data_IF_570694626451
#
_entry.id   IF_570694626451
#
_cell.length_a   1.000
_cell.length_b   1.000
_cell.length_c   1.000
_cell.angle_alpha   90.00
_cell.angle_beta   90.00
_cell.angle_gamma   90.00
#
_symmetry.space_group_name_H-M   'P 1'
#
loop_
_entity.id
_entity.type
_entity.pdbx_description
1 polymer ?
#
# COMPACT_ATOMS: atom_id res chain seq x y z
N UNK A 1 -0.02 -3.47 3.35
CA UNK A 1 1.00 -3.78 3.97
C UNK A 1 2.28 -4.41 3.18
N UNK A 2 3.25 -3.44 3.58
CA UNK A 2 4.42 -3.20 2.94
C UNK A 2 4.88 -4.91 3.18
N UNK A 3 4.72 -5.83 1.83
CA UNK A 3 5.74 -6.94 1.96
C UNK A 3 7.09 -6.28 1.80
N UNK A 4 8.12 -7.64 0.84
CA UNK A 4 8.91 -7.30 0.18
C UNK A 4 9.47 -6.04 -0.88
N UNK A 5 8.48 -5.99 -1.61
CA UNK A 5 8.43 -4.51 -2.57
C UNK A 5 8.01 -3.41 -1.51
N UNK A 6 7.58 -3.46 -0.57
CA UNK A 6 7.54 -2.01 0.32
C UNK A 6 5.81 -1.61 0.53
N UNK A 7 6.09 -0.39 1.04
CA UNK A 7 4.66 0.27 1.57
C UNK A 7 4.41 1.67 -0.13
N UNK A 8 3.74 0.90 -0.89
CA UNK A 8 3.52 2.21 -2.12
C UNK A 8 2.96 3.38 -1.22
N UNK A 9 3.04 3.85 -1.72
CA UNK A 9 2.70 5.89 -0.96
C UNK A 9 2.01 6.51 -1.82
N UNK A 10 0.63 6.87 -0.62
CA UNK A 10 -0.39 8.08 -0.98
C UNK A 10 0.42 9.71 -1.55
N UNK A 11 -0.75 10.05 -2.20
CA UNK A 11 0.08 11.61 -2.95
C UNK A 11 0.40 11.96 -1.48
N UNK A 12 -0.50 12.56 -0.64
CA UNK A 12 -0.08 13.04 0.69
C UNK A 12 1.15 12.51 1.36
N UNK A 13 1.90 11.04 1.33
CA UNK A 13 2.97 10.79 1.58
C UNK A 13 4.17 11.12 1.03
N UNK A 14 4.12 12.22 -0.23
CA UNK A 14 5.36 12.64 -0.93
C UNK A 14 6.29 13.75 -0.32
N UNK A 15 7.17 13.68 -0.60
CA UNK A 15 7.92 14.54 -0.13
C UNK A 15 7.85 15.91 -0.58
N UNK A 16 7.76 16.02 -1.90
CA UNK A 16 7.06 17.15 -2.39
C UNK A 16 5.89 17.68 -2.39
N UNK A 17 4.87 17.17 -2.10
CA UNK A 17 3.52 17.83 -2.01
C UNK A 17 3.25 18.38 -0.46
N UNK A 18 3.71 19.97 -0.32
CA UNK A 18 3.95 20.33 0.57
C UNK A 18 2.74 21.14 0.91
N UNK A 19 2.03 21.95 -0.07
CA UNK A 19 1.16 22.64 -0.26
C UNK A 19 -0.14 21.82 -0.57
N UNK A 20 -1.66 22.62 -0.44
CA UNK A 20 -2.94 22.07 -1.01
C UNK A 20 -2.96 22.20 -2.60
N UNK A 21 -1.93 23.25 -2.88
CA UNK A 21 -1.72 23.54 -4.44
C UNK A 21 -0.77 22.34 -5.01
N UNK A 22 0.03 21.83 -4.06
CA UNK A 22 0.82 20.94 -4.63
C UNK A 22 0.01 20.08 -4.80
N UNK A 23 -0.68 19.41 -3.79
CA UNK A 23 -1.33 18.23 -4.02
C UNK A 23 -2.76 18.33 -5.28
N UNK A 24 -2.95 19.56 -5.48
CA UNK A 24 -4.16 19.72 -6.65
C UNK A 24 -3.04 19.80 -7.73
N UNK A 25 -1.97 20.48 -7.84
CA UNK A 25 -1.37 19.35 -9.37
C UNK A 25 -1.01 18.68 -9.21
N UNK A 26 -0.52 17.49 -8.24
CA UNK A 26 -0.31 16.14 -8.47
C UNK A 26 -2.01 15.56 -8.89
N UNK A 27 -2.79 15.88 -8.60
CA UNK A 27 -4.30 15.06 -8.93
C UNK A 27 -4.41 15.81 -10.55
N UNK A 28 -3.98 16.87 -11.06
CA UNK A 28 -4.34 17.55 -12.33
C UNK A 28 -3.11 16.54 -13.24
N UNK A 29 -1.87 16.54 -12.64
CA UNK A 29 -1.28 15.34 -14.09
C UNK A 29 -1.70 13.89 -13.77
N UNK A 30 -2.06 13.32 -12.55
CA UNK A 30 -2.55 12.06 -12.65
C UNK A 30 -3.49 12.13 -13.52
N UNK A 31 -4.76 12.64 -13.23
CA UNK A 31 -6.11 12.86 -14.59
C UNK A 31 -5.78 12.78 -15.66
N UNK A 32 -4.42 13.96 -16.42
CA UNK A 32 -3.52 13.89 -17.55
C UNK A 32 -2.90 12.67 -18.16
N UNK A 33 -2.04 12.07 -17.39
CA UNK A 33 -1.49 11.13 -17.51
C UNK A 33 -2.28 9.62 -17.95
N UNK A 34 -4.03 9.62 -16.95
CA UNK A 34 -4.80 8.37 -17.04
C UNK A 34 -5.49 8.58 -18.29
N UNK A 35 -5.34 9.88 -19.00
CA UNK A 35 -6.29 9.58 -20.34
C UNK A 35 -5.54 9.03 -21.57
N UNK A 36 -4.77 8.61 -21.25
CA UNK A 36 -3.83 7.75 -22.16
C UNK A 36 -3.95 6.21 -21.76
N UNK A 37 -4.48 5.30 -22.65
CA UNK A 37 -5.06 4.23 -22.56
C UNK A 37 -3.25 2.93 -21.69
N UNK A 38 -4.06 2.55 -20.64
CA UNK A 38 -3.02 1.79 -20.03
C UNK A 38 -2.15 2.21 -19.08
N UNK A 39 -2.37 3.67 -19.02
CA UNK A 39 -1.28 4.43 -18.12
C UNK A 39 -1.43 4.28 -16.81
N UNK A 40 -2.33 3.83 -16.47
CA UNK A 40 -2.41 3.36 -15.24
C UNK A 40 -2.78 1.53 -14.82
N UNK A 41 -2.54 1.13 -13.53
CA UNK A 41 -2.86 -0.12 -13.53
C UNK A 41 -3.54 -0.36 -12.36
N UNK A 42 -4.66 -1.73 -12.42
CA UNK A 42 -5.19 -1.53 -11.12
C UNK A 42 -4.40 -2.02 -9.65
N UNK A 43 -4.78 -1.44 -8.97
CA UNK A 43 -4.35 -1.29 -7.46
C UNK A 43 -5.14 -3.22 -6.97
N UNK A 44 -5.00 -4.29 -7.10
CA UNK A 44 -5.43 -5.65 -6.16
C UNK A 44 -5.53 -5.40 -5.09
N UNK A 45 -6.39 -5.64 -4.15
CA UNK A 45 -6.68 -6.15 -3.12
C UNK A 45 -6.40 -7.17 -2.98
N UNK A 46 -5.32 -8.06 -2.04
CA UNK A 46 -4.41 -8.98 -2.34
C UNK A 46 -3.81 -8.91 -1.05
N UNK A 47 -2.73 -10.49 -1.13
CA UNK A 47 -1.84 -10.57 -0.26
C UNK A 47 -0.54 -10.58 -0.95
N UNK A 48 -0.10 -9.09 -1.09
CA UNK A 48 1.70 -9.36 -1.08
C UNK A 48 2.53 -10.37 -1.07
N UNK A 49 2.94 -11.09 -1.95
CA UNK A 49 4.05 -12.35 -2.01
C UNK A 49 5.11 -12.26 -2.92
N UNK A 50 6.26 -12.41 -2.74
CA UNK A 50 7.43 -12.23 -3.62
C UNK A 50 8.22 -13.57 -3.43
N UNK A 51 8.37 -13.95 -4.93
CA UNK A 51 9.09 -15.03 -5.55
C UNK A 51 10.58 -14.84 -6.00
N UNK A 52 11.54 -15.57 -5.63
CA UNK A 52 12.89 -15.13 -5.91
C UNK A 52 13.18 -16.93 -6.00
N UNK A 53 14.12 -17.07 -6.54
CA UNK A 53 15.54 -18.21 -6.80
C UNK A 53 16.17 -18.29 -5.74
N UNK A 54 16.32 -19.64 -5.31
CA UNK A 54 16.71 -20.20 -4.58
C UNK A 54 17.64 -21.69 -5.13
N UNK A 55 18.69 -21.89 -4.56
CA UNK A 55 19.57 -23.26 -5.10
C UNK A 55 19.89 -23.69 -3.66
N UNK A 56 19.24 -25.50 -3.63
CA UNK A 56 19.25 -26.08 -2.61
C UNK A 56 19.75 -27.32 -3.00
N UNK A 57 21.24 -27.55 -2.64
CA UNK A 57 21.29 -28.96 -3.26
C UNK A 57 21.59 -29.64 -4.89
N UNK A 58 22.11 -28.02 -5.61
CA UNK A 58 22.26 -28.16 -6.58
C UNK A 58 21.10 -27.79 -7.75
N UNK A 59 19.70 -28.16 -6.60
CA UNK A 59 18.14 -27.49 -7.36
C UNK A 59 18.15 -26.19 -6.82
N UNK A 60 17.61 -25.94 -7.98
CA UNK A 60 17.05 -24.69 -8.34
C UNK A 60 15.39 -24.54 -8.31
N UNK A 61 14.63 -23.55 -7.31
CA UNK A 61 13.59 -23.38 -7.35
C UNK A 61 13.25 -21.92 -6.68
N UNK A 62 11.86 -21.88 -7.05
CA UNK A 62 10.78 -21.31 -6.43
C UNK A 62 10.66 -20.87 -4.86
N UNK A 63 11.23 -19.87 -4.03
CA UNK A 63 11.11 -19.87 -2.78
C UNK A 63 10.51 -18.24 -2.58
N UNK A 64 9.59 -17.62 -1.46
CA UNK A 64 8.88 -17.16 -1.06
C UNK A 64 9.48 -16.75 -0.08
N UNK A 65 9.69 -14.80 0.00
CA UNK A 65 10.50 -13.99 0.84
C UNK A 65 9.12 -12.67 1.37
N UNK A 66 9.48 -12.81 2.52
CA UNK A 66 8.34 -11.40 3.11
C UNK A 66 9.22 -10.43 3.02
N UNK A 67 10.22 -9.92 2.97
CA UNK A 67 10.89 -9.14 3.14
C UNK A 67 11.27 -9.31 4.59
N UNK A 68 11.14 -9.74 5.71
CA UNK A 68 11.73 -9.46 7.03
C UNK A 68 13.21 -9.89 6.98
N UNK A 69 13.72 -8.98 8.04
CA UNK A 69 15.20 -9.88 8.23
C UNK A 69 15.19 -11.35 9.19
N UNK A 70 14.19 -12.42 8.69
CA UNK A 70 14.62 -13.17 9.57
C UNK A 70 15.63 -14.28 8.66
N UNK A 71 16.31 -15.31 9.23
CA UNK A 71 17.05 -15.75 8.37
C UNK A 71 16.48 -16.93 6.83
N UNK A 72 15.26 -17.57 7.88
CA UNK A 72 13.69 -18.04 6.57
C UNK A 72 13.37 -17.66 5.81
N UNK A 73 13.40 -16.07 5.58
CA UNK A 73 12.87 -15.02 4.87
C UNK A 73 14.05 -14.71 4.17
N UNK A 74 15.23 -14.51 4.50
CA UNK A 74 16.54 -14.34 3.76
C UNK A 74 17.00 -15.45 2.45
N UNK A 75 17.33 -16.52 3.17
CA UNK A 75 17.22 -17.89 2.69
C UNK A 75 16.30 -18.21 1.56
N UNK A 76 15.13 -17.61 1.79
CA UNK A 76 13.76 -18.01 1.35
C UNK A 76 13.16 -19.35 1.66
N UNK A 77 11.79 -19.59 1.66
CA UNK A 77 10.54 -20.04 1.56
C UNK A 77 10.34 -21.12 1.26
N UNK A 78 11.17 -22.20 0.96
CA UNK A 78 10.87 -23.25 -0.11
C UNK A 78 9.79 -24.33 0.37
N UNK A 79 9.31 -24.79 -0.44
CA UNK A 79 8.00 -26.08 -0.13
C UNK A 79 8.20 -26.62 0.86
N UNK A 80 9.70 -27.26 1.33
CA UNK A 80 9.23 -28.06 2.40
C UNK A 80 9.57 -26.82 4.00
N UNK A 81 9.81 -25.90 3.70
CA UNK A 81 9.72 -25.12 5.31
C UNK A 81 8.55 -24.13 4.80
N UNK A 82 7.57 -24.01 3.97
CA UNK A 82 6.52 -23.79 4.57
C UNK A 82 5.79 -24.06 5.53
N UNK A 83 5.85 -25.03 6.29
CA UNK A 83 4.92 -25.02 7.29
C UNK A 83 5.76 -24.46 8.75
N UNK A 84 7.24 -24.29 8.33
CA UNK A 84 7.80 -23.57 9.51
C UNK A 84 7.74 -22.37 10.00
N UNK A 85 7.03 -21.58 8.73
CA UNK A 85 7.25 -20.04 8.34
C UNK A 85 5.63 -19.63 8.50
N UNK A 86 4.59 -20.80 8.36
CA UNK A 86 3.69 -20.40 8.29
C UNK A 86 2.72 -22.25 8.91
N UNK A 87 3.07 -21.56 10.25
CA UNK A 87 1.87 -23.41 11.20
C UNK A 87 0.79 -24.10 10.53
N UNK A 88 0.38 -24.55 11.33
CA UNK A 88 -1.27 -24.87 11.25
C UNK A 88 -2.12 -24.14 11.29
N UNK A 89 -3.09 -23.86 10.54
CA UNK A 89 -4.19 -23.01 11.15
C UNK A 89 -3.77 -21.56 10.42
N UNK A 90 -2.69 -21.23 10.15
CA UNK A 90 -2.33 -19.93 9.55
C UNK A 90 -2.67 -19.67 7.43
N UNK A 91 -4.02 -18.73 7.56
CA UNK A 91 -4.47 -18.67 6.25
C UNK A 91 -3.53 -18.01 5.06
N UNK A 92 -2.61 -17.91 4.95
CA UNK A 92 -1.44 -18.18 3.84
C UNK A 92 -0.85 -19.16 3.75
N UNK A 93 -1.08 -20.51 4.76
CA UNK A 93 -0.17 -22.03 4.05
C UNK A 93 -0.58 -22.59 3.03
N UNK A 94 -2.24 -22.42 2.85
CA UNK A 94 -2.16 -23.33 1.86
C UNK A 94 -2.28 -22.74 0.81
N UNK A 95 -2.31 -21.17 0.18
CA UNK A 95 -2.53 -20.60 -1.00
C UNK A 95 -0.67 -20.29 -1.02
N UNK A 96 0.10 -20.10 -0.32
CA UNK A 96 2.08 -20.60 -0.55
C UNK A 96 2.18 -21.75 -0.95
N UNK A 97 1.49 -22.59 -0.56
CA UNK A 97 1.54 -24.49 -1.03
C UNK A 97 1.33 -24.62 -2.26
N UNK A 98 0.39 -23.78 -2.80
CA UNK A 98 -0.23 -24.26 -4.06
C UNK A 98 0.43 -23.19 -4.69
N UNK A 99 0.35 -21.91 -4.98
CA UNK A 99 1.33 -20.91 -5.61
C UNK A 99 2.78 -21.66 -5.69
N UNK A 100 3.86 -22.01 -4.57
CA UNK A 100 5.03 -22.45 -5.12
C UNK A 100 4.81 -23.52 -5.76
N UNK A 101 3.94 -24.87 -5.63
CA UNK A 101 3.51 -25.54 -6.78
C UNK A 101 3.49 -25.18 -8.31
N UNK A 102 2.68 -24.21 -8.76
CA UNK A 102 2.18 -23.68 -9.84
C UNK A 102 3.84 -22.89 -10.57
N UNK A 103 4.30 -22.41 -9.79
CA UNK A 103 5.69 -21.88 -9.98
C UNK A 103 6.98 -22.46 -10.48
N UNK A 104 6.99 -23.62 -9.69
CA UNK A 104 8.23 -24.65 -9.82
C UNK A 104 7.39 -25.79 -10.56
N UNK A 105 6.48 -25.80 -11.27
CA UNK A 105 6.13 -26.70 -12.48
C UNK A 105 6.25 -26.03 -13.64
N UNK A 106 5.94 -24.65 -13.48
CA UNK A 106 6.79 -23.54 -14.55
C UNK A 106 8.19 -23.80 -14.84
N UNK A 107 8.93 -23.44 -13.75
CA UNK A 107 9.98 -23.59 -13.80
C UNK A 107 11.35 -24.13 -14.66
N UNK A 108 10.61 -25.08 -15.74
CA UNK A 108 11.51 -25.59 -16.44
C UNK A 108 10.88 -24.86 -17.92
N UNK A 109 9.93 -24.80 -17.78
CA UNK A 109 9.23 -23.74 -19.32
C UNK A 109 9.60 -21.91 -19.08
N UNK A 110 9.70 -22.01 -18.07
CA UNK A 110 9.62 -20.60 -17.89
C UNK A 110 11.27 -19.95 -17.95
N UNK A 111 11.91 -20.78 -17.55
CA UNK A 111 13.58 -20.64 -17.42
C UNK A 111 14.18 -19.87 -18.05
N UNK A 112 14.39 -19.64 -19.62
CA UNK A 112 15.05 -18.92 -20.47
C UNK A 112 14.53 -17.31 -20.18
N UNK A 113 12.73 -17.24 -19.89
CA UNK A 113 12.68 -15.96 -19.99
C UNK A 113 12.70 -15.30 -18.48
N UNK A 114 13.11 -15.96 -17.37
CA UNK A 114 13.90 -15.71 -16.17
C UNK A 114 15.61 -15.61 -16.35
N UNK A 115 15.70 -16.33 -17.29
CA UNK A 115 17.45 -15.51 -17.45
C UNK A 115 16.99 -14.41 -18.15
N UNK A 116 16.59 -13.89 -19.26
CA UNK A 116 16.35 -12.39 -19.33
C UNK A 116 16.06 -11.37 -18.63
N UNK A 117 14.98 -12.15 -17.74
CA UNK A 117 14.64 -10.74 -16.69
C UNK A 117 16.17 -10.85 -15.78
N UNK A 118 17.51 -12.18 -15.89
CA UNK A 118 17.90 -11.58 -15.34
C UNK A 118 18.11 -12.68 -13.17
N UNK A 119 16.86 -13.58 -12.93
CA UNK A 119 16.51 -13.40 -11.96
C UNK A 119 17.41 -15.07 -11.51
N UNK A 120 17.66 -15.31 -12.91
CA UNK A 120 18.50 -16.78 -12.92
C UNK A 120 19.84 -16.93 -11.75
N UNK A 121 20.35 -15.86 -12.36
CA UNK A 121 21.70 -15.51 -11.79
C UNK A 121 21.93 -14.46 -10.78
N UNK A 122 20.27 -13.71 -10.05
CA UNK A 122 20.66 -12.77 -9.01
C UNK A 122 19.77 -13.03 -7.79
N UNK A 123 20.06 -13.89 -6.84
CA UNK A 123 19.33 -13.96 -5.76
C UNK A 123 18.03 -12.75 -4.98
N UNK A 124 18.83 -11.42 -5.28
CA UNK A 124 18.35 -10.38 -4.77
C UNK A 124 17.09 -9.98 -5.60
N UNK A 125 16.92 -10.59 -6.91
CA UNK A 125 16.24 -10.32 -8.06
C UNK A 125 14.97 -10.95 -7.47
N UNK A 126 13.33 -10.63 -7.06
CA UNK A 126 12.33 -11.61 -7.14
C UNK A 126 10.99 -10.98 -7.72
N UNK A 127 10.14 -11.79 -7.98
CA UNK A 127 8.59 -11.10 -8.84
C UNK A 127 8.07 -10.82 -7.77
N UNK A 128 7.77 -9.39 -7.65
CA UNK A 128 6.44 -9.15 -7.40
C UNK A 128 4.84 -9.42 -7.56
N UNK A 129 4.23 -9.64 -6.60
CA UNK A 129 3.36 -10.33 -7.17
C UNK A 129 2.40 -10.23 -6.04
N UNK A 130 1.00 -10.40 -6.16
CA UNK A 130 -0.40 -10.47 -5.59
C UNK A 130 -1.15 -11.73 -5.67
N UNK A 131 -1.69 -12.22 -4.36
CA UNK A 131 -2.37 -13.61 -4.63
C UNK A 131 -3.88 -12.95 -4.08
N UNK A 132 -4.97 -13.64 -4.73
CA UNK A 132 -6.42 -13.16 -4.26
C UNK A 132 -6.89 -14.88 -3.83
N UNK A 133 -7.45 -14.74 -2.77
CA UNK A 133 -8.19 -16.10 -2.95
C UNK A 133 -9.92 -15.90 -2.49
N UNK A 134 -10.81 -15.71 -3.05
CA UNK A 134 -11.89 -15.53 -3.20
C UNK A 134 -12.20 -13.93 -2.41
N UNK A 135 -13.09 -13.95 -1.53
CA UNK A 135 -12.97 -12.69 -1.30
C UNK A 135 -12.01 -12.09 -0.33
N UNK A 136 -11.48 -10.66 -0.76
CA UNK A 136 -10.82 -10.15 0.05
C UNK A 136 -11.40 -9.13 1.25
N UNK A 137 -10.51 -8.24 1.68
CA UNK A 137 -10.95 -7.35 2.60
C UNK A 137 -12.23 -6.39 2.28
N UNK A 138 -11.81 -6.00 0.83
CA UNK A 138 -12.76 -4.85 0.12
C UNK A 138 -13.35 -5.32 -0.94
N UNK A 139 -12.87 -6.17 -1.82
CA UNK A 139 -12.99 -6.65 -2.92
C UNK A 139 -13.69 -8.00 -2.97
N UNK A 140 -14.75 -8.05 -3.36
CA UNK A 140 -15.34 -9.67 -3.75
C UNK A 140 -15.06 -10.01 -5.43
N UNK A 141 -13.58 -10.72 -5.74
CA UNK A 141 -13.09 -11.29 -6.60
C UNK A 141 -13.80 -12.99 -7.03
N UNK A 142 -14.66 -12.90 -7.91
CA UNK A 142 -15.12 -14.02 -8.48
C UNK A 142 -14.20 -15.56 -8.57
N UNK A 143 -13.43 -14.82 -8.68
CA UNK A 143 -12.02 -16.39 -8.78
C UNK A 143 -10.48 -15.89 -8.30
N UNK A 144 -9.86 -17.05 -7.99
CA UNK A 144 -8.52 -17.27 -7.49
C UNK A 144 -7.71 -16.57 -8.35
N UNK A 145 -6.54 -15.71 -8.01
CA UNK A 145 -5.47 -15.33 -9.18
C UNK A 145 -4.29 -15.30 -8.33
N UNK A 146 -3.26 -15.06 -9.14
CA UNK A 146 -2.24 -14.40 -8.86
C UNK A 146 -1.88 -13.30 -10.14
N UNK A 147 -1.36 -12.31 -9.40
CA UNK A 147 -0.91 -11.17 -10.35
C UNK A 147 0.38 -10.67 -10.26
N UNK A 148 1.52 -10.89 -11.46
CA UNK A 148 2.78 -10.67 -11.76
C UNK A 148 2.75 -9.04 -12.24
N UNK A 149 3.06 -8.50 -10.71
CA UNK A 149 3.20 -6.79 -10.93
C UNK A 149 4.29 -6.58 -11.60
N UNK A 150 5.40 -7.41 -11.63
CA UNK A 150 7.14 -6.85 -11.96
C UNK A 150 8.25 -7.50 -11.37
N UNK A 151 8.89 -6.79 -11.68
CA UNK A 151 10.48 -7.44 -11.27
C UNK A 151 10.83 -6.28 -10.17
N UNK A 152 10.95 -6.85 -8.74
CA UNK A 152 11.92 -5.87 -7.25
C UNK A 152 13.19 -6.17 -7.62
N UNK A 153 14.27 -5.72 -6.96
CA UNK A 153 14.90 -6.07 -5.93
C UNK A 153 15.53 -5.58 -5.10
N UNK A 154 15.99 -6.04 -4.26
CA UNK A 154 16.32 -6.19 -2.75
C UNK A 154 17.50 -5.03 -2.32
N UNK A 155 17.46 -4.20 -1.17
CA UNK A 155 18.00 -3.39 -1.19
C UNK A 155 19.42 -4.23 0.12
N UNK A 156 20.62 -3.80 -0.26
CA UNK A 156 21.17 -4.70 1.00
C UNK A 156 21.13 -4.33 2.14
N UNK A 157 20.70 -4.72 2.86
CA UNK A 157 20.50 -4.51 4.67
C UNK A 157 21.60 -5.44 5.56
N UNK A 158 21.59 -5.07 6.66
CA UNK A 158 22.74 -5.23 7.81
C UNK A 158 21.25 -5.51 8.43
N UNK A 159 20.65 -6.32 10.02
CA UNK A 159 20.30 -6.11 11.15
C UNK A 159 20.81 -5.80 12.19
N UNK A 160 20.83 -4.72 12.89
CA UNK A 160 21.31 -3.91 13.35
C UNK A 160 20.98 -4.05 15.19
N UNK A 161 20.00 -4.78 15.44
CA UNK A 161 19.49 -4.97 16.47
C UNK A 161 17.93 -5.88 16.25
N UNK A 162 17.23 -6.44 17.42
CA UNK A 162 16.41 -7.77 17.60
C UNK A 162 17.05 -8.97 17.17
N UNK A 163 15.88 -10.05 17.60
CA UNK A 163 16.20 -11.33 17.19
C UNK A 163 17.08 -12.01 15.71
N UNK A 164 16.98 -10.82 14.92
CA UNK A 164 17.73 -11.25 13.34
C UNK A 164 19.44 -10.21 13.75
N UNK A 165 19.40 -9.97 14.52
CA UNK A 165 21.08 -9.21 14.43
C UNK A 165 22.12 -9.63 14.06
N UNK A 166 23.16 -9.36 13.08
CA UNK A 166 23.39 -9.95 12.39
C UNK A 166 23.46 -10.81 11.38
N UNK A 167 22.09 -10.85 10.89
CA UNK A 167 21.35 -11.12 9.57
C UNK A 167 21.98 -9.89 8.27
N UNK A 168 22.38 -10.71 6.81
CA UNK A 168 22.29 -10.19 6.09
C UNK A 168 22.08 -10.48 4.93
N UNK A 169 21.09 -9.40 4.65
CA UNK A 169 20.10 -9.88 3.28
C UNK A 169 20.99 -9.15 2.02
N UNK A 170 21.48 -9.91 1.28
CA UNK A 170 22.33 -9.28 -0.22
C UNK A 170 21.49 -8.79 -0.69
N UNK A 171 21.68 -7.65 -1.20
CA UNK A 171 21.06 -6.59 -2.43
C UNK A 171 21.59 -5.75 -3.52
N UNK A 172 21.01 -4.86 -3.85
CA UNK A 172 21.60 -3.79 -4.79
C UNK A 172 21.68 -2.53 -3.51
N UNK A 173 22.96 -1.57 -3.72
CA UNK A 173 22.74 -0.24 -2.66
C UNK A 173 21.68 0.62 -2.99
N UNK A 174 21.58 0.88 -1.17
CA UNK A 174 20.44 1.57 -1.17
C UNK A 174 20.89 3.51 -1.20
N UNK A 175 20.06 4.03 -2.09
CA UNK A 175 20.24 5.02 -2.68
C UNK A 175 19.78 5.95 -1.15
N UNK A 176 20.31 7.01 -0.89
CA UNK A 176 19.40 8.43 -0.28
C UNK A 176 18.85 9.06 -0.79
N UNK A 177 17.84 9.57 -0.01
CA UNK A 177 16.72 11.24 -0.59
C UNK A 177 16.97 12.04 0.07
N UNK A 178 16.85 13.43 -0.03
CA UNK A 178 16.89 14.23 0.90
C UNK A 178 15.85 14.27 1.67
N UNK A 179 16.03 14.64 2.86
CA UNK A 179 14.44 14.98 4.21
C UNK A 179 14.92 16.15 4.37
N UNK A 180 13.94 16.97 5.17
CA UNK A 180 14.31 17.75 6.13
C UNK A 180 14.24 17.25 7.74
N UNK A 181 15.41 17.49 7.88
CA UNK A 181 15.58 17.20 10.11
C UNK A 181 15.42 18.27 10.41
N UNK A 182 14.91 19.06 11.79
CA UNK A 182 14.89 19.89 12.19
C UNK A 182 15.44 21.31 11.60
N UNK A 183 15.22 21.23 10.47
CA UNK A 183 14.90 22.41 9.26
C UNK A 183 16.31 22.47 8.62
N UNK A 184 16.93 21.39 8.88
CA UNK A 184 18.03 21.15 7.97
C UNK A 184 17.83 20.31 6.83
N UNK A 185 18.24 20.63 5.73
CA UNK A 185 18.36 19.26 4.65
C UNK A 185 19.40 18.57 4.81
N UNK A 186 19.34 16.82 4.90
CA UNK A 186 20.37 15.86 5.23
C UNK A 186 19.66 15.07 4.10
N UNK A 187 20.61 14.07 4.06
CA UNK A 187 20.46 13.07 2.96
C UNK A 187 20.18 11.76 4.24
N UNK A 188 19.44 10.91 3.83
CA UNK A 188 18.49 9.86 4.67
C UNK A 188 18.61 8.61 3.43
N UNK A 189 18.65 7.71 3.87
CA UNK A 189 18.48 6.13 3.26
C UNK A 189 17.63 5.93 2.66
N UNK A 190 16.46 5.79 1.60
CA UNK A 190 15.33 4.92 1.73
C UNK A 190 14.81 4.03 2.73
N UNK A 191 13.63 4.48 3.08
CA UNK A 191 13.00 2.94 3.87
C UNK A 191 12.84 1.80 3.15
N UNK A 192 12.03 1.73 2.13
CA UNK A 192 11.45 0.95 1.28
C UNK A 192 12.99 -0.36 1.23
N UNK A 193 12.45 -1.73 1.12
CA UNK A 193 13.18 -2.60 1.20
C UNK A 193 14.07 -3.07 -0.03
N UNK A 194 12.89 -2.41 -0.90
CA UNK A 194 13.52 -3.17 -2.26
C UNK A 194 13.00 -1.84 -3.23
N UNK A 195 13.77 -1.78 -4.31
CA UNK A 195 13.08 -1.11 -6.12
C UNK A 195 12.50 -1.84 -6.71
N UNK A 196 11.75 -1.58 -7.47
CA UNK A 196 11.12 -1.82 -8.96
C UNK A 196 12.14 -1.72 -9.93
N UNK A 197 12.47 -2.60 -11.09
CA UNK A 197 13.70 -2.98 -11.72
C UNK A 197 13.09 -2.92 -13.00
N UNK A 198 13.65 -1.83 -13.93
CA UNK A 198 13.31 -2.40 -15.78
C UNK A 198 12.97 -3.73 -16.00
N UNK A 199 12.77 -3.79 -16.77
CA UNK A 199 12.52 -5.21 -17.77
C UNK A 199 12.10 -4.84 -18.65
N UNK A 200 11.97 -5.61 -19.92
CA UNK A 200 11.61 -5.96 -21.34
C UNK A 200 9.84 -6.32 -21.31
N UNK A 201 9.09 -5.36 -21.40
CA UNK A 201 7.05 -6.24 -20.76
C UNK A 201 7.10 -7.47 -21.80
N UNK A 202 7.61 -7.71 -22.68
CA UNK A 202 7.62 -8.83 -23.81
C UNK A 202 7.68 -9.69 -22.91
N UNK A 203 9.11 -10.20 -22.02
CA UNK A 203 9.65 -10.97 -21.84
C UNK A 203 8.86 -11.32 -20.68
N UNK A 204 7.95 -11.07 -19.86
CA UNK A 204 7.27 -10.84 -18.64
C UNK A 204 6.00 -10.89 -18.69
N UNK A 205 5.55 -10.96 -20.20
CA UNK A 205 4.33 -11.23 -20.88
C UNK A 205 4.23 -12.63 -20.96
N UNK A 206 5.48 -13.39 -21.79
CA UNK A 206 6.08 -14.67 -22.12
C UNK A 206 5.92 -15.39 -21.31
N UNK A 207 6.52 -14.79 -20.13
CA UNK A 207 6.75 -15.40 -18.88
C UNK A 207 5.09 -16.01 -17.88
N UNK A 208 4.35 -15.01 -18.19
CA UNK A 208 2.82 -15.53 -17.21
C UNK A 208 2.38 -16.05 -18.23
N UNK A 209 2.02 -15.96 -20.06
CA UNK A 209 1.17 -16.80 -21.08
C UNK A 209 1.53 -18.22 -20.29
N UNK A 210 3.10 -18.62 -20.21
CA UNK A 210 3.49 -19.96 -20.05
C UNK A 210 3.22 -20.15 -18.38
N UNK A 211 3.21 -19.38 -17.61
CA UNK A 211 2.93 -19.86 -16.29
C UNK A 211 0.71 -20.30 -15.79
N UNK A 212 0.54 -19.85 -17.06
CA UNK A 212 -1.44 -19.68 -17.30
C UNK A 212 -1.66 -21.12 -17.26
N UNK A 213 -1.43 -21.76 -18.02
CA UNK A 213 -1.63 -23.44 -18.37
C UNK A 213 -2.00 -24.16 -17.23
N UNK A 214 -0.86 -23.84 -16.57
CA UNK A 214 -0.32 -24.75 -15.63
C UNK A 214 -1.23 -24.30 -14.12
N UNK A 215 -1.00 -22.62 -13.87
CA UNK A 215 -2.23 -22.41 -12.77
C UNK A 215 -3.93 -22.93 -12.99
N UNK A 216 -4.28 -22.53 -14.45
CA UNK A 216 -5.16 -23.36 -14.20
C UNK A 216 -5.96 -24.42 -13.97
N UNK A 217 -4.57 -25.57 -14.29
CA UNK A 217 -4.78 -26.76 -13.92
C UNK A 217 -5.16 -26.65 -12.49
N UNK A 218 -4.89 -26.02 -11.43
CA UNK A 218 -5.06 -25.90 -9.74
C UNK A 218 -5.99 -24.82 -9.61
N UNK A 219 -6.88 -24.12 -9.85
CA UNK A 219 -7.93 -23.37 -10.12
C UNK A 219 -7.74 -21.89 -10.36
N UNK A 220 -6.31 -21.76 -10.50
CA UNK A 220 -5.65 -20.27 -10.69
C UNK A 220 -5.37 -19.53 -12.08
N UNK A 221 -6.22 -18.52 -11.44
CA UNK A 221 -5.81 -17.65 -13.35
C UNK A 221 -4.39 -16.83 -12.79
N UNK A 222 -3.65 -16.39 -13.76
CA UNK A 222 -2.54 -15.74 -13.18
C UNK A 222 -2.83 -14.28 -14.85
N UNK A 223 -2.32 -13.03 -14.23
CA UNK A 223 -2.01 -11.98 -14.83
C UNK A 223 -1.55 -11.03 -14.65
N UNK A 224 -0.66 -10.22 -15.55
CA UNK A 224 0.12 -9.60 -15.22
C UNK A 224 -0.15 -7.80 -14.37
N UNK A 225 0.71 -6.85 -14.86
CA UNK A 225 -0.16 -5.48 -14.35
C UNK A 225 -0.97 -5.41 -14.90
N UNK A 226 -2.62 -5.50 -14.79
CA UNK A 226 -3.89 -4.78 -15.25
C UNK A 226 -4.11 -3.65 -15.37
N UNK A 227 -4.33 -3.11 -16.98
CA UNK A 227 -4.17 -1.53 -17.28
C UNK A 227 -5.75 -0.86 -16.95
N UNK A 228 -5.36 0.17 -16.66
CA UNK A 228 -6.93 1.00 -16.66
C UNK A 228 -6.82 1.88 -17.75
N UNK A 229 -8.42 1.88 -18.01
CA UNK A 229 -8.77 2.78 -19.10
C UNK A 229 -9.55 3.77 -18.77
N UNK A 230 -10.03 5.01 -19.57
CA UNK A 230 -10.99 5.91 -19.39
C UNK A 230 -12.65 5.16 -19.60
N UNK A 231 -13.26 5.44 -18.51
CA UNK A 231 -14.60 5.13 -18.44
C UNK A 231 -15.20 5.73 -19.52
N UNK A 232 -16.04 5.03 -20.31
CA UNK A 232 -17.05 5.88 -21.70
C UNK A 232 -18.40 6.82 -20.79
N UNK A 233 -18.34 8.04 -21.04
CA UNK A 233 -19.10 9.40 -21.00
C UNK A 233 -18.98 10.03 -19.21
N UNK A 234 -17.42 9.48 -18.75
CA UNK A 234 -16.99 9.91 -17.42
C UNK A 234 -16.06 11.00 -17.41
N UNK A 235 -16.22 12.16 -17.47
CA UNK A 235 -14.99 13.06 -17.22
C UNK A 235 -14.56 13.03 -15.58
N UNK A 236 -13.27 13.12 -15.61
CA UNK A 236 -12.34 13.09 -14.37
C UNK A 236 -12.67 14.96 -14.25
N UNK A 237 -13.49 15.16 -13.18
CA UNK A 237 -13.53 16.74 -12.95
C UNK A 237 -13.43 16.45 -11.20
N UNK A 238 -12.65 17.62 -10.92
CA UNK A 238 -12.85 17.68 -9.60
C UNK A 238 -13.15 19.21 -9.00
N UNK A 239 -13.78 19.69 -9.77
CA UNK A 239 -14.47 21.20 -9.17
C UNK A 239 -15.33 21.20 -8.44
N UNK A 240 -16.83 19.86 -8.67
CA UNK A 240 -18.02 19.25 -7.72
C UNK A 240 -17.15 18.94 -6.46
N UNK A 241 -16.22 18.19 -6.48
CA UNK A 241 -15.58 17.80 -4.78
C UNK A 241 -15.12 19.13 -3.86
N UNK A 242 -14.33 19.82 -4.89
CA UNK A 242 -13.48 21.13 -4.39
C UNK A 242 -14.42 22.15 -3.88
N UNK A 243 -15.70 22.09 -4.80
CA UNK A 243 -17.00 23.35 -4.03
C UNK A 243 -17.58 22.42 -2.66
N UNK A 244 -17.66 21.60 -2.66
CA UNK A 244 -18.12 20.84 -1.38
C UNK A 244 -17.97 21.68 -0.49
N UNK A 245 -18.22 21.72 0.70
CA UNK A 245 -18.78 22.46 2.02
C UNK A 245 -18.22 21.37 3.21
N UNK A 246 -16.71 21.43 3.37
CA UNK A 246 -16.27 20.66 4.19
C UNK A 246 -16.56 21.66 6.17
N UNK A 247 -16.88 21.02 7.04
CA UNK A 247 -17.17 21.41 8.35
C UNK A 247 -16.20 20.73 9.19
N UNK A 248 -15.18 21.60 9.76
CA UNK A 248 -14.36 21.04 10.83
C UNK A 248 -14.70 22.00 12.04
N UNK A 249 -14.92 20.88 12.95
CA UNK A 249 -15.03 21.17 14.41
C UNK A 249 -13.59 21.54 15.39
N UNK A 250 -13.44 22.73 15.59
CA UNK A 250 -12.19 22.94 16.30
C UNK A 250 -12.32 23.15 17.57
N UNK A 251 -13.31 23.45 18.20
CA UNK A 251 -13.21 23.39 19.66
C UNK A 251 -14.99 23.04 19.78
N UNK A 252 -15.32 22.32 21.35
CA UNK A 252 -16.74 22.61 21.34
C UNK A 252 -17.65 23.68 21.20
N UNK A 253 -17.17 24.93 21.33
CA UNK A 253 -17.90 26.10 20.25
C UNK A 253 -17.80 26.45 19.20
N UNK A 254 -16.47 25.87 18.53
CA UNK A 254 -16.65 26.33 17.33
C UNK A 254 -16.09 25.43 16.31
N UNK A 255 -17.43 26.09 15.31
CA UNK A 255 -17.18 25.21 13.93
C UNK A 255 -17.12 25.74 13.19
N UNK A 256 -16.24 25.55 11.92
CA UNK A 256 -15.74 26.03 10.79
C UNK A 256 -15.94 25.03 9.85
N UNK A 257 -17.17 25.70 8.75
CA UNK A 257 -17.69 25.31 7.47
C UNK A 257 -17.07 25.98 5.95
N UNK A 258 -16.59 25.91 5.25
CA UNK A 258 -15.87 26.17 3.96
C UNK A 258 -15.74 25.28 2.59
N UNK A 259 -15.89 25.36 1.57
CA UNK A 259 -15.70 24.67 0.37
C UNK A 259 -14.06 23.91 0.78
N UNK A 260 -14.19 22.86 0.36
CA UNK A 260 -12.74 22.06 0.52
C UNK A 260 -11.45 22.51 -0.36
N UNK A 261 -11.63 23.48 -1.48
CA UNK A 261 -10.91 24.38 -1.84
C UNK A 261 -10.25 25.67 -1.13
N UNK A 262 -10.84 25.83 -0.38
CA UNK A 262 -10.74 26.89 0.94
C UNK A 262 -10.06 26.94 2.03
N UNK A 263 -10.35 25.46 2.28
CA UNK A 263 -9.32 24.68 3.03
C UNK A 263 -8.10 24.51 2.68
N UNK A 264 -7.80 23.68 1.44
CA UNK A 264 -6.83 23.40 0.78
C UNK A 264 -5.90 24.41 0.28
N UNK A 265 -6.34 25.73 0.06
CA UNK A 265 -5.74 27.04 -0.29
C UNK A 265 -4.55 27.97 0.66
N UNK A 266 -4.62 27.12 2.15
CA UNK A 266 -4.09 27.68 2.76
C UNK A 266 -3.29 26.60 4.32
N UNK A 267 -3.13 25.05 3.31
CA UNK A 267 -3.37 24.01 4.35
C UNK A 267 -1.98 23.82 3.94
N UNK A 268 -0.81 23.34 4.65
CA UNK A 268 0.11 22.75 4.48
C UNK A 268 0.25 21.48 4.73
N UNK A 269 1.02 20.75 4.25
CA UNK A 269 1.18 19.44 4.56
C UNK A 269 2.27 19.25 5.52
N UNK A 270 1.99 18.30 6.80
CA UNK A 270 2.84 18.47 7.90
C UNK A 270 3.71 17.21 7.44
N UNK A 271 5.13 17.64 7.85
CA UNK A 271 5.69 16.30 7.99
C UNK A 271 5.57 15.56 9.32
N UNK A 272 4.97 14.53 8.45
CA UNK A 272 4.58 13.48 9.65
C UNK A 272 5.09 12.49 10.25
N UNK A 273 6.50 12.61 9.97
CA UNK A 273 7.91 11.97 10.88
C UNK A 273 7.83 13.24 12.19
N UNK A 274 7.54 14.38 11.67
CA UNK A 274 7.71 15.07 12.93
C UNK A 274 6.48 15.28 13.84
N UNK A 275 5.24 15.44 13.32
CA UNK A 275 4.36 15.16 14.38
C UNK A 275 3.97 13.80 15.41
N UNK A 276 4.50 14.32 16.35
CA UNK A 276 4.79 13.52 17.53
C UNK A 276 3.18 14.09 18.54
N UNK A 277 2.46 12.98 18.96
CA UNK A 277 1.25 14.08 19.62
C UNK A 277 1.98 13.03 21.02
N UNK A 278 1.77 13.86 22.45
CA UNK A 278 1.63 13.22 23.54
C UNK A 278 -0.41 12.67 23.77
N UNK A 279 -0.78 11.78 24.06
CA UNK A 279 -1.82 11.04 24.44
C UNK A 279 -1.45 10.64 25.96
N UNK A 280 -2.14 11.41 27.44
CA UNK A 280 -1.74 10.96 28.41
C UNK A 280 -0.34 10.99 28.12
N UNK A 281 0.22 9.85 29.12
CA UNK A 281 2.39 10.33 29.51
C UNK A 281 2.99 9.75 28.12
N UNK A 282 2.18 9.35 27.16
CA UNK A 282 2.26 8.52 26.15
C UNK A 282 2.86 9.26 25.04
N UNK A 283 4.21 9.22 24.30
CA UNK A 283 4.42 9.99 22.95
C UNK A 283 4.25 9.01 22.05
N UNK A 284 2.86 9.38 21.46
CA UNK A 284 2.35 8.08 19.66
C UNK A 284 3.39 9.11 19.14
N UNK A 285 3.64 8.12 18.13
CA UNK A 285 3.95 8.46 16.64
C UNK A 285 2.96 9.25 15.67
N UNK A 286 2.75 10.04 15.21
CA UNK A 286 1.63 10.10 14.08
C UNK A 286 0.45 9.27 13.41
N UNK A 287 0.93 8.11 13.44
CA UNK A 287 -0.22 7.27 12.42
C UNK A 287 -1.66 7.22 13.60
N UNK A 288 -1.54 6.66 14.49
CA UNK A 288 -2.89 6.93 15.77
C UNK A 288 -3.57 7.87 15.70
N UNK A 289 -3.30 9.16 15.73
CA UNK A 289 -3.69 10.28 15.86
C UNK A 289 -4.06 10.44 14.57
N UNK A 290 -3.31 11.01 13.95
CA UNK A 290 -4.30 10.25 11.89
C UNK A 290 -5.08 9.88 11.72
N UNK A 291 -5.07 9.16 12.05
CA UNK A 291 -6.34 8.05 12.29
C UNK A 291 -7.48 8.98 12.85
N UNK A 292 -7.87 8.86 13.83
CA UNK A 292 -8.51 9.99 14.83
C UNK A 292 -9.06 10.78 14.13
N UNK A 293 -8.04 11.94 13.84
CA UNK A 293 -7.87 13.20 13.50
C UNK A 293 -8.78 12.90 12.27
N UNK A 294 -8.35 12.09 10.73
CA UNK A 294 -9.05 12.24 9.82
C UNK A 294 -10.95 11.69 10.26
N UNK A 295 -10.95 10.68 11.22
CA UNK A 295 -12.15 10.26 11.08
C UNK A 295 -12.96 11.29 12.03
N UNK A 296 -12.52 12.19 12.98
CA UNK A 296 -13.22 13.50 13.44
C UNK A 296 -13.54 14.25 11.87
N UNK A 297 -12.71 14.55 11.24
CA UNK A 297 -12.93 15.33 10.24
C UNK A 297 -13.72 15.06 8.99
N UNK A 298 -14.05 13.64 8.74
CA UNK A 298 -14.81 12.93 7.89
C UNK A 298 -16.01 12.61 8.15
N UNK A 299 -15.91 11.70 9.55
CA UNK A 299 -17.56 11.32 10.30
C UNK A 299 -17.87 11.84 11.28
N UNK A 300 -17.27 11.83 12.20
CA UNK A 300 -17.69 11.99 13.93
C UNK A 300 -17.62 13.67 14.36
N UNK A 301 -17.25 14.64 13.29
CA UNK A 301 -16.96 15.94 14.09
C UNK A 301 -16.37 16.55 15.09
N UNK A 302 -15.61 15.38 15.90
CA UNK A 302 -15.28 15.46 17.26
C UNK A 302 -14.16 16.53 17.48
N UNK A 303 -14.12 17.58 18.58
CA UNK A 303 -13.41 18.93 18.51
C UNK A 303 -12.36 17.61 18.36
N UNK A 304 -11.38 19.01 17.45
CA UNK A 304 -9.53 18.16 17.10
C UNK A 304 -8.66 18.68 18.27
N UNK A 305 -9.08 19.86 18.71
CA UNK A 305 -8.38 20.03 20.41
C UNK A 305 -8.56 19.27 21.19
N UNK A 306 -9.97 18.19 21.08
CA UNK A 306 -9.65 17.16 22.27
C UNK A 306 -8.73 16.18 22.46
N UNK A 307 -8.09 16.12 20.89
CA UNK A 307 -7.62 14.82 20.36
C UNK A 307 -6.25 14.75 20.12
N UNK A 308 -5.46 16.61 20.34
CA UNK A 308 -4.39 16.70 20.64
C UNK A 308 -4.06 18.39 21.32
N UNK A 309 -2.81 18.93 21.06
CA UNK A 309 -2.21 19.84 22.24
C UNK A 309 -2.72 20.96 20.90
N UNK A 310 -3.33 21.91 21.75
CA UNK A 310 -3.77 23.02 20.90
C UNK A 310 -2.50 23.73 20.10
N UNK A 311 -1.28 23.66 20.71
CA UNK A 311 -0.30 24.21 19.56
C UNK A 311 0.26 23.19 18.27
N UNK A 312 -0.47 21.86 18.64
CA UNK A 312 -0.21 20.69 17.29
C UNK A 312 -1.59 20.71 16.28
N UNK A 313 -3.24 21.72 17.06
CA UNK A 313 -4.21 21.38 16.73
C UNK A 313 -4.18 21.65 15.02
N UNK A 314 -3.38 22.62 14.36
CA UNK A 314 -3.68 23.05 13.03
C UNK A 314 -2.92 22.08 12.30
N UNK A 315 -1.31 21.93 12.45
CA UNK A 315 -0.60 20.36 12.02
C UNK A 315 -1.61 19.58 11.66
N UNK A 316 -2.18 18.99 12.72
CA UNK A 316 -2.99 17.73 12.93
C UNK A 316 -4.38 18.06 12.05
N UNK A 317 -5.06 19.39 11.97
CA UNK A 317 -5.95 19.05 10.93
C UNK A 317 -5.43 19.02 9.38
N UNK A 318 -4.36 19.83 9.10
CA UNK A 318 -3.96 19.93 7.49
C UNK A 318 -3.30 18.61 7.19
N UNK A 319 -3.03 17.67 8.36
CA UNK A 319 -2.33 16.35 7.90
C UNK A 319 -3.62 15.52 7.87
N UNK A 320 -4.99 15.92 8.31
CA UNK A 320 -6.12 15.11 8.48
C UNK A 320 -6.90 15.62 6.96
N UNK A 321 -6.62 16.56 6.79
CA UNK A 321 -7.04 17.61 5.54
C UNK A 321 -7.03 16.86 4.06
N UNK A 322 -5.41 16.68 4.37
CA UNK A 322 -4.70 16.17 3.08
C UNK A 322 -5.13 14.89 2.95
N UNK A 323 -5.39 13.91 3.94
CA UNK A 323 -5.50 13.17 3.85
C UNK A 323 -7.07 13.11 3.10
N UNK A 324 -8.13 13.95 3.62
CA UNK A 324 -9.43 13.97 3.13
C UNK A 324 -9.37 14.05 1.81
N UNK A 325 -8.46 15.09 1.55
CA UNK A 325 -8.65 15.64 -0.72
C UNK A 325 -8.15 14.99 -1.12
N UNK A 326 -7.12 13.56 -0.68
CA UNK A 326 -6.38 12.61 -0.91
C UNK A 326 -7.68 11.66 -1.42
N UNK A 327 -8.59 11.39 -0.76
CA UNK A 327 -9.63 10.36 -0.88
C UNK A 327 -10.67 10.57 -1.57
N UNK A 328 -10.85 11.78 -1.40
CA UNK A 328 -12.41 12.71 -2.40
C UNK A 328 -11.66 12.78 -4.03
N UNK A 329 -11.01 13.23 -4.16
CA UNK A 329 -10.54 13.35 -5.04
C UNK A 329 -9.82 12.40 -6.25
N UNK A 330 -9.14 11.09 -5.01
CA UNK A 330 -9.53 9.91 -5.22
C UNK A 330 -10.59 9.32 -5.82
N UNK A 331 -11.71 9.19 -5.73
CA UNK A 331 -12.85 8.79 -5.81
C UNK A 331 -12.93 9.57 -6.99
N UNK A 332 -12.97 10.68 -7.35
CA UNK A 332 -13.37 11.48 -8.63
C UNK A 332 -12.44 10.38 -10.01
N UNK A 333 -10.90 10.80 -9.04
CA UNK A 333 -10.47 9.71 -10.79
C UNK A 333 -10.62 8.35 -10.56
N UNK A 334 -10.89 7.40 -9.82
CA UNK A 334 -11.59 6.09 -9.69
C UNK A 334 -12.92 5.94 -10.76
N UNK A 335 -14.32 6.77 -10.46
CA UNK A 335 -15.15 6.69 -11.07
C UNK A 335 -15.01 7.16 -12.60
N UNK A 336 -13.65 7.66 -12.78
CA UNK A 336 -13.25 7.83 -14.01
C UNK A 336 -12.60 7.19 -15.11
N UNK A 337 -12.26 6.18 -14.32
CA UNK A 337 -11.78 4.89 -14.42
C UNK A 337 -12.50 4.06 -14.98
N UNK A 338 -12.33 2.62 -15.96
CA UNK A 338 -12.37 1.43 -15.96
C UNK A 338 -11.07 0.53 -16.31
N UNK A 339 -11.50 -1.12 -16.29
CA UNK A 339 -10.30 -1.63 -16.56
C UNK A 339 -10.98 -3.35 -17.05
N UNK A 340 -10.42 -4.23 -17.51
CA UNK A 340 -10.13 -5.29 -17.96
C UNK A 340 -11.06 -6.05 -16.43
N UNK A 341 -11.19 -5.62 -15.37
CA UNK A 341 -11.46 -6.34 -14.23
C UNK A 341 -12.87 -6.03 -14.10
N UNK A 342 -13.54 -4.64 -14.42
CA UNK A 342 -14.78 -3.79 -14.19
C UNK A 342 -13.93 -2.42 -13.81
N UNK A 343 -15.05 -1.67 -13.09
CA UNK A 343 -14.81 -0.36 -12.69
C UNK A 343 -13.95 -0.48 -11.70
N UNK A 344 -13.06 0.79 -11.43
CA UNK A 344 -12.04 1.18 -10.85
C UNK A 344 -12.42 1.25 -9.13
N UNK A 345 -14.20 1.56 -8.91
CA UNK A 345 -14.73 2.13 -8.20
C UNK A 345 -14.64 0.93 -7.15
N UNK A 346 -14.87 -0.66 -7.53
CA UNK A 346 -14.93 -1.71 -7.23
C UNK A 346 -13.45 -2.06 -6.73
N UNK A 347 -12.29 -1.14 -7.01
CA UNK A 347 -10.94 -2.07 -6.61
C UNK A 347 -10.81 -0.97 -5.30
N UNK A 348 -9.63 -1.33 -4.94
CA UNK A 348 -8.63 -0.91 -4.10
C UNK A 348 -8.77 0.82 -4.33
N UNK A 349 -7.91 0.78 -6.01
CA UNK A 349 -7.37 2.18 -6.62
C UNK A 349 -6.42 1.97 -7.55
N UNK A 350 -6.14 2.58 -8.21
CA UNK A 350 -5.11 2.86 -9.55
C UNK A 350 -3.56 2.52 -8.95
N UNK A 351 -2.68 2.27 -9.57
CA UNK A 351 -1.04 2.57 -9.16
C UNK A 351 -0.73 3.07 -10.33
N UNK A 352 0.15 4.42 -10.42
CA UNK A 352 0.46 5.50 -11.10
C UNK A 352 2.23 5.14 -11.45
N UNK A 353 3.03 4.76 -12.36
CA UNK A 353 4.53 4.25 -12.56
C UNK A 353 4.34 5.27 -13.51
N UNK A 354 5.72 6.66 -13.28
CA UNK A 354 5.90 7.34 -14.71
C UNK A 354 6.60 8.25 -13.38
N UNK A 355 8.02 7.44 -13.85
CA UNK A 355 9.53 8.53 -12.97
C UNK A 355 8.83 9.87 -13.05
N UNK A 356 9.20 10.57 -14.11
CA UNK A 356 9.28 11.92 -14.76
C UNK A 356 7.99 11.99 -13.98
N UNK A 357 6.64 12.05 -13.89
CA UNK A 357 5.38 12.94 -13.59
C UNK A 357 5.49 12.85 -12.15
N UNK A 358 5.86 11.37 -11.56
CA UNK A 358 5.40 11.24 -9.83
C UNK A 358 6.26 10.45 -9.02
N UNK A 359 8.03 10.89 -9.90
CA UNK A 359 9.34 9.90 -8.96
C UNK A 359 9.65 8.76 -9.10
N UNK A 360 10.63 8.50 -8.62
CA UNK A 360 10.83 7.00 -8.90
C UNK A 360 10.14 6.13 -8.24
N UNK A 361 9.31 6.49 -7.10
CA UNK A 361 8.47 4.78 -7.22
C UNK A 361 7.28 4.93 -7.43
N UNK A 362 6.47 3.81 -7.61
CA UNK A 362 5.02 3.59 -7.44
C UNK A 362 4.19 4.74 -6.73
N UNK A 363 3.24 5.59 -7.20
CA UNK A 363 2.27 6.17 -6.47
C UNK A 363 0.51 5.48 -6.35
N UNK A 364 -0.27 5.42 -5.41
CA UNK A 364 -1.04 5.08 -5.08
C UNK A 364 -2.30 5.75 -4.98
N UNK A 365 -2.85 6.11 -6.14
CA UNK A 365 -4.77 6.30 -6.13
C UNK A 365 -5.61 5.72 -5.42
N UNK A 366 -5.79 6.04 -4.18
CA UNK A 366 -6.82 4.92 -3.20
C UNK A 366 -8.48 5.95 -2.98
N UNK A 367 -9.51 5.72 -3.54
CA UNK A 367 -10.80 6.34 -2.90
C UNK A 367 -11.21 5.78 -1.15
N UNK A 368 -12.60 5.61 -0.97
CA UNK A 368 -12.73 5.13 -0.35
C UNK A 368 -12.13 4.13 0.75
N UNK A 369 -11.29 3.10 0.17
CA UNK A 369 -9.96 2.30 0.95
C UNK A 369 -8.99 3.24 1.71
N UNK A 370 -9.23 4.56 1.59
CA UNK A 370 -8.31 4.90 2.55
C UNK A 370 -8.86 5.12 3.69
N UNK A 371 -10.32 4.91 4.37
CA UNK A 371 -11.19 4.90 5.65
C UNK A 371 -11.25 3.57 5.48
N UNK A 372 -11.09 2.54 4.85
CA UNK A 372 -11.44 1.07 5.27
C UNK A 372 -9.70 1.05 6.36
N UNK A 373 -8.63 1.19 5.58
CA UNK A 373 -6.87 0.82 6.04
C UNK A 373 -7.07 1.77 7.54
N UNK A 374 -7.73 2.68 7.85
CA UNK A 374 -7.13 3.46 9.04
C UNK A 374 -8.43 3.20 9.83
N UNK A 375 -9.33 2.34 9.57
CA UNK A 375 -10.65 1.86 10.79
C UNK A 375 -10.49 0.43 11.77
N UNK A 376 -9.65 -0.14 11.01
CA UNK A 376 -9.59 -1.16 11.77
C UNK A 376 -8.48 -2.14 11.68
N UNK A 377 -7.86 -3.08 12.00
CA UNK A 377 -7.27 -4.00 12.35
C UNK A 377 -8.19 -4.84 10.96
N UNK A 378 -7.27 -5.58 10.61
CA UNK A 378 -7.61 -6.40 9.46
C UNK A 378 -8.69 -7.32 9.92
N UNK A 379 -10.43 -7.70 10.42
CA UNK A 379 -11.12 -8.37 10.26
C UNK A 379 -12.28 -7.57 10.67
N UNK A 380 -12.84 -6.56 9.94
CA UNK A 380 -14.02 -5.48 10.20
C UNK A 380 -15.03 -5.82 9.02
N UNK A 381 -15.95 -7.13 9.33
CA UNK A 381 -16.83 -7.27 7.93
C UNK A 381 -17.40 -6.01 7.45
N UNK A 382 -17.75 -5.64 6.30
CA UNK A 382 -18.66 -4.75 6.05
C UNK A 382 -20.07 -5.03 6.55
N UNK A 383 -21.10 -4.64 7.47
CA UNK A 383 -22.36 -5.00 7.48
C UNK A 383 -23.07 -4.43 6.52
N UNK A 384 -23.96 -5.21 5.41
CA UNK A 384 -24.71 -4.49 4.39
C UNK A 384 -26.01 -4.29 4.79
N UNK A 385 -26.52 -4.33 6.02
CA UNK A 385 -28.00 -3.85 6.48
C UNK A 385 -27.91 -1.86 6.92
N UNK A 386 -27.08 -1.16 6.45
CA UNK A 386 -27.19 0.07 6.49
C UNK A 386 -26.81 1.47 5.36
N UNK A 387 -28.16 1.20 4.48
CA UNK A 387 -28.27 1.91 3.15
C UNK A 387 -27.34 3.27 3.01
N UNK A 388 -26.90 3.84 3.78
CA UNK A 388 -26.74 4.77 3.55
C UNK A 388 -24.98 6.03 4.26
N UNK A 389 -24.61 4.70 4.69
CA UNK A 389 -22.62 4.81 4.56
C UNK A 389 -22.15 3.62 4.64
N UNK A 390 -21.08 3.42 3.43
CA UNK A 390 -19.80 2.81 4.08
C UNK A 390 -18.86 3.30 5.49
N UNK A 391 -19.71 3.11 6.70
CA UNK A 391 -19.44 3.33 7.41
C UNK A 391 -18.88 2.09 8.47
N UNK A 392 -17.78 2.20 8.43
CA UNK A 392 -17.47 1.55 9.39
C UNK A 392 -17.68 1.82 10.89
N UNK A 393 -18.46 1.18 11.52
CA UNK A 393 -19.22 1.54 13.32
C UNK A 393 -17.74 1.39 13.61
N UNK A 394 -17.26 2.50 14.49
CA UNK A 394 -16.39 2.94 15.40
C UNK A 394 -16.81 1.81 16.50
N UNK A 395 -16.27 0.75 16.67
CA UNK A 395 -16.69 0.62 18.02
C UNK A 395 -16.23 1.71 18.96
N UNK A 396 -17.62 1.77 19.83
CA UNK A 396 -17.03 3.23 21.02
C UNK A 396 -15.82 2.69 21.62
N UNK A 397 -14.97 3.53 21.86
CA UNK A 397 -13.76 3.98 23.02
C UNK A 397 -14.07 3.09 24.14
N UNK A 398 -13.94 2.09 24.46
CA UNK A 398 -14.46 1.73 25.97
C UNK A 398 -13.16 2.28 26.90
N UNK A 399 -13.93 3.26 28.05
CA UNK A 399 -12.92 3.49 29.25
C UNK A 399 -12.30 2.71 29.14
N UNK A 400 -10.78 2.73 29.10
CA UNK A 400 -10.27 0.99 29.46
C UNK A 400 -10.74 1.13 31.39
N UNK A 401 -11.09 0.61 31.39
CA UNK A 401 -10.56 -0.30 32.93
C UNK A 401 -8.97 -0.60 32.61
N UNK A 402 -8.70 0.24 33.62
CA UNK A 402 -6.95 -0.39 34.27
C UNK A 402 -6.41 -2.05 34.17
N UNK A 403 -6.39 -2.25 33.18
CA UNK A 403 -5.93 -3.81 32.99
C UNK A 403 -4.72 -3.37 32.92
N UNK A 404 -3.36 -4.09 33.96
CA UNK A 404 -2.25 -4.43 34.21
C UNK A 404 -1.82 -5.14 33.06
N UNK A 405 -2.13 -5.14 32.17
CA UNK A 405 -1.63 -6.06 30.77
C UNK A 405 -0.50 -5.31 30.03
N UNK A 406 1.06 -5.81 29.75
CA UNK A 406 2.22 -5.13 28.92
C UNK A 406 1.78 -4.91 27.71
N UNK A 407 0.84 -3.98 27.59
CA UNK A 407 1.16 -3.64 26.47
C UNK A 407 2.66 -4.18 24.95
N UNK A 408 2.15 -5.40 24.43
CA UNK A 408 3.05 -6.18 23.18
C UNK A 408 2.88 -5.17 22.45
N UNK A 409 3.83 -4.29 22.26
CA UNK A 409 4.65 -3.62 20.92
C UNK A 409 3.62 -4.28 19.87
N UNK A 410 2.65 -3.72 18.84
CA UNK A 410 2.29 -4.60 17.89
C UNK A 410 3.23 -3.46 16.65
N UNK A 411 4.54 -4.76 16.34
CA UNK A 411 5.25 -4.83 15.74
C UNK A 411 4.21 -5.11 14.53
N UNK A 412 4.08 -4.14 13.38
CA UNK A 412 3.21 -3.93 12.09
C UNK A 412 3.98 -4.63 11.21
N UNK A 413 5.66 -5.56 11.64
CA UNK A 413 5.76 -6.03 10.53
C UNK A 413 5.52 -8.04 10.60
N UNK A 414 4.23 -7.95 11.14
CA UNK A 414 4.39 -9.52 11.18
C UNK A 414 2.37 -9.75 10.73
N UNK A 415 2.57 -9.03 10.00
CA UNK A 415 1.03 -9.49 8.83
C UNK A 415 1.13 -9.14 7.91
#
# INVERSE_FOLDING_TARGET
MGGAAGHMKHPFDLGDIRTGNDLLNFFNKAREHLEAEGAGAVKIDGVNVSFKLVEIGGIRQFAVDRGSMKEIDISGITMSRVDERFPEGHGMRPAIKTLLTILNKALPVIKPQLQELGMWDNPSLFLNTEYVEGTTNVTDYDENFLAIHGLNQFYEKTAKSGPSKGNVRPGADRPTMKAIKKGVEVEVPIKDPSREVPYDPQIMETLIDKIKPIAQELGFKVYGSVPTNRAEDVDINFDKTLSEPLTIQISNDREITKPLRDWLSNAENPDYDSLKVRVGDKTTTRHPLHKELYKAIAVDRVPVVNLVDEADAERAINGALFMHATRMLGNDVLRGLTSPMGDLMNHEGVVLRDEEKFGPNPVKITGEFILGNLGGGFGGSINEDEEDFIGYKLKPVKEEEESDDPVVDADFSKT
#
